data_IF_763329078029
#
_entry.id   IF_763329078029
#
_cell.length_a   1.000
_cell.length_b   1.000
_cell.length_c   1.000
_cell.angle_alpha   90.00
_cell.angle_beta   90.00
_cell.angle_gamma   90.00
#
_symmetry.space_group_name_H-M   'P 1'
#
loop_
_entity.id
_entity.type
_entity.pdbx_description
1 polymer ?
#
# COMPACT_ATOMS: atom_id res chain seq x y z
N UNK A 1 42.20 40.53 18.75
CA UNK A 1 41.19 40.15 19.37
C UNK A 1 39.57 39.97 18.74
N UNK A 2 39.36 38.22 18.18
CA UNK A 2 38.13 38.22 17.22
C UNK A 2 37.15 38.04 18.44
N UNK A 3 36.30 38.97 18.78
CA UNK A 3 35.06 38.82 19.27
C UNK A 3 34.30 38.09 18.98
N UNK A 4 34.24 36.56 19.52
CA UNK A 4 33.16 35.64 19.47
C UNK A 4 31.53 36.36 19.16
N UNK A 5 30.92 36.99 17.96
CA UNK A 5 29.66 36.93 18.05
C UNK A 5 28.37 36.11 19.17
N UNK A 6 28.06 36.30 19.68
CA UNK A 6 26.73 35.61 20.54
C UNK A 6 26.34 35.07 19.63
N UNK A 7 26.53 34.10 19.27
CA UNK A 7 25.07 32.84 18.67
C UNK A 7 23.65 33.44 19.31
N UNK A 8 22.81 34.08 18.94
CA UNK A 8 22.04 34.37 19.53
C UNK A 8 21.12 32.91 19.05
N UNK A 9 20.44 31.78 19.76
CA UNK A 9 20.04 30.57 18.92
C UNK A 9 18.18 31.24 19.06
N UNK A 10 17.75 31.93 18.00
CA UNK A 10 16.73 31.98 17.71
C UNK A 10 16.10 30.97 18.63
N UNK A 11 14.82 31.26 19.47
CA UNK A 11 13.99 30.34 20.41
C UNK A 11 12.96 29.44 18.90
N UNK A 12 13.56 28.63 18.84
CA UNK A 12 12.50 27.57 17.80
C UNK A 12 11.02 27.58 18.56
N UNK A 13 10.07 27.73 17.55
CA UNK A 13 8.22 27.28 18.14
C UNK A 13 8.38 26.22 18.69
N UNK A 14 7.65 25.75 19.50
CA UNK A 14 6.49 24.38 20.02
C UNK A 14 6.01 23.80 18.56
N UNK A 15 6.34 22.73 19.22
CA UNK A 15 5.75 21.98 18.26
C UNK A 15 4.01 21.26 18.56
N UNK A 16 3.16 21.96 17.79
CA UNK A 16 1.85 21.93 18.08
C UNK A 16 1.61 20.21 18.69
N UNK A 17 0.49 19.86 18.99
CA UNK A 17 0.43 18.65 19.92
C UNK A 17 -1.41 18.43 19.23
N UNK A 18 -1.86 19.45 18.89
CA UNK A 18 -3.43 18.49 18.41
C UNK A 18 -3.59 19.44 16.75
N UNK A 19 -4.27 19.06 15.88
CA UNK A 19 -4.70 19.65 14.37
C UNK A 19 -5.58 20.91 14.50
N UNK A 20 -5.84 21.52 15.78
CA UNK A 20 -6.16 22.78 16.00
C UNK A 20 -4.97 23.71 16.31
N UNK A 21 -4.10 23.22 17.29
CA UNK A 21 -3.09 23.82 17.10
C UNK A 21 -1.93 24.15 16.02
N UNK A 22 -1.94 23.39 15.07
CA UNK A 22 -1.52 22.77 14.15
C UNK A 22 -2.11 24.18 13.23
N UNK A 23 -3.23 24.60 13.33
CA UNK A 23 -3.90 25.97 12.50
C UNK A 23 -4.66 25.04 11.52
N UNK A 24 -4.92 23.25 11.45
CA UNK A 24 -5.66 22.34 10.31
C UNK A 24 -6.88 22.50 10.76
N UNK A 25 -8.14 22.00 10.19
CA UNK A 25 -8.88 21.06 10.18
C UNK A 25 -9.09 19.73 9.65
N UNK A 26 -9.81 18.74 10.01
CA UNK A 26 -10.23 17.85 9.27
C UNK A 26 -11.56 17.83 8.55
N UNK A 27 -11.91 18.23 7.47
CA UNK A 27 -13.19 18.04 6.80
C UNK A 27 -13.88 16.89 7.06
N UNK A 28 -15.26 17.56 6.69
CA UNK A 28 -15.81 15.84 6.34
C UNK A 28 -15.49 15.24 5.42
N UNK A 29 -15.23 15.54 4.41
CA UNK A 29 -15.13 15.14 2.65
C UNK A 29 -13.43 13.87 3.24
N UNK A 30 -12.72 14.68 4.20
CA UNK A 30 -11.74 13.75 4.50
C UNK A 30 -10.27 14.82 4.17
N UNK A 31 -10.67 15.79 3.67
CA UNK A 31 -9.39 16.94 3.26
C UNK A 31 -8.73 17.17 4.77
N UNK A 32 -7.67 17.42 4.60
CA UNK A 32 -6.93 18.22 5.65
C UNK A 32 -6.42 19.45 5.61
N UNK A 33 -7.25 20.59 5.88
CA UNK A 33 -6.66 22.35 5.36
C UNK A 33 -6.60 23.15 6.46
N UNK A 34 -5.47 23.87 5.83
CA UNK A 34 -5.05 24.79 6.60
C UNK A 34 -6.68 26.00 6.93
N UNK A 35 -6.64 26.19 8.31
CA UNK A 35 -8.10 27.25 8.81
C UNK A 35 -8.13 28.87 8.13
N UNK A 36 -7.05 29.06 8.18
CA UNK A 36 -6.68 30.50 7.54
C UNK A 36 -6.47 30.23 5.96
N UNK A 37 -6.23 29.58 4.84
CA UNK A 37 -5.88 29.64 3.84
C UNK A 37 -6.53 28.63 2.81
N UNK A 38 -7.30 27.56 3.19
CA UNK A 38 -7.34 26.13 2.74
C UNK A 38 -7.11 25.43 2.02
N UNK A 39 -5.35 25.25 2.76
CA UNK A 39 -4.56 25.20 1.80
C UNK A 39 -3.89 23.79 2.27
N UNK A 40 -3.25 22.83 1.88
CA UNK A 40 -2.84 21.42 1.78
C UNK A 40 -1.94 21.66 3.05
N UNK A 41 -1.41 20.66 4.01
CA UNK A 41 -0.34 20.41 5.01
C UNK A 41 1.23 21.04 4.26
N UNK A 42 1.55 22.36 4.56
CA UNK A 42 3.10 22.66 4.47
C UNK A 42 4.10 21.39 5.03
N UNK A 43 5.02 21.20 4.72
CA UNK A 43 6.63 20.78 5.16
C UNK A 43 6.91 21.83 5.43
N UNK A 44 7.52 22.54 4.66
CA UNK A 44 8.70 23.79 4.71
C UNK A 44 7.98 24.71 5.79
N UNK A 45 7.79 24.55 7.13
CA UNK A 45 7.53 25.49 7.99
C UNK A 45 8.26 26.55 8.42
N UNK A 46 9.45 25.90 8.85
CA UNK A 46 10.75 26.78 8.90
C UNK A 46 11.77 26.35 7.42
N UNK A 47 12.25 27.48 6.53
CA UNK A 47 13.01 27.39 6.25
C UNK A 47 14.63 27.19 6.23
N UNK A 48 14.68 26.25 5.88
CA UNK A 48 16.27 25.76 6.04
C UNK A 48 16.60 24.83 7.89
N UNK A 49 15.44 24.91 8.25
CA UNK A 49 15.69 23.67 9.44
C UNK A 49 14.64 22.52 9.29
N UNK A 50 15.64 21.72 8.35
CA UNK A 50 14.84 20.07 8.21
C UNK A 50 14.33 19.52 9.28
N UNK A 51 15.42 19.82 10.48
CA UNK A 51 15.61 18.61 11.42
C UNK A 51 14.02 19.19 12.29
N UNK A 52 13.65 20.05 12.34
CA UNK A 52 12.87 20.79 13.09
C UNK A 52 11.23 20.75 12.06
N UNK A 53 11.14 20.72 10.72
CA UNK A 53 10.18 20.50 9.83
C UNK A 53 9.68 18.89 9.74
N UNK A 54 10.93 17.97 9.77
CA UNK A 54 10.92 16.52 10.11
C UNK A 54 10.05 16.00 11.31
N UNK A 55 10.92 16.75 12.51
CA UNK A 55 9.52 16.45 13.66
C UNK A 55 8.60 16.90 13.98
N UNK A 56 8.33 18.21 13.66
CA UNK A 56 6.56 18.99 13.32
C UNK A 56 5.55 18.01 12.32
N UNK A 57 6.45 17.66 11.36
CA UNK A 57 5.28 16.54 10.27
C UNK A 57 5.05 15.33 10.99
N UNK A 58 6.34 14.64 11.62
CA UNK A 58 5.78 13.58 12.45
C UNK A 58 4.43 13.19 13.40
N UNK A 59 4.69 14.62 13.97
CA UNK A 59 3.63 14.91 14.98
C UNK A 59 2.32 14.97 14.60
N UNK A 60 2.67 15.92 13.29
CA UNK A 60 1.40 16.12 12.36
C UNK A 60 0.61 14.70 11.88
N UNK A 61 1.40 14.17 10.90
CA UNK A 61 1.16 12.66 10.39
C UNK A 61 0.65 11.38 11.31
N UNK A 62 0.99 11.73 12.58
CA UNK A 62 0.65 10.76 13.64
C UNK A 62 -0.58 10.52 14.07
N UNK A 63 -0.98 12.26 14.37
CA UNK A 63 -2.41 12.96 14.44
C UNK A 63 -4.00 12.48 13.51
N UNK A 64 -2.88 12.27 12.45
CA UNK A 64 -3.53 12.03 11.10
C UNK A 64 -3.98 10.46 10.92
N UNK A 65 -2.98 9.61 11.10
CA UNK A 65 -2.88 8.10 11.72
C UNK A 65 -3.60 7.55 12.93
N UNK A 66 -4.00 8.55 13.96
CA UNK A 66 -4.56 8.28 15.21
C UNK A 66 -6.18 8.33 14.81
N UNK A 67 -6.65 9.35 14.11
CA UNK A 67 -7.72 9.96 13.50
C UNK A 67 -8.12 8.54 12.39
N UNK A 68 -7.32 8.00 11.41
CA UNK A 68 -7.10 6.99 10.10
C UNK A 68 -7.85 5.30 11.16
N UNK A 69 -6.86 5.21 12.14
CA UNK A 69 -7.15 4.04 12.82
C UNK A 69 -8.33 4.16 13.59
N UNK A 70 -9.12 5.13 14.53
CA UNK A 70 -9.72 5.69 15.32
C UNK A 70 -11.23 5.01 14.12
N UNK A 71 -11.20 5.79 12.95
CA UNK A 71 -12.23 5.24 11.86
C UNK A 71 -12.27 4.12 11.85
N UNK A 72 -10.97 3.20 11.22
CA UNK A 72 -11.32 1.85 11.01
C UNK A 72 -12.08 1.06 11.90
N UNK A 73 -11.97 1.03 13.18
CA UNK A 73 -11.90 0.57 13.96
C UNK A 73 -13.61 0.91 14.31
N UNK A 74 -14.20 1.95 13.82
CA UNK A 74 -15.63 2.48 13.80
C UNK A 74 -16.23 1.94 12.83
N UNK A 75 -18.07 2.00 12.57
CA UNK A 75 -18.60 1.82 11.90
C UNK A 75 -18.43 2.95 10.43
N UNK A 76 -18.39 2.15 9.08
CA UNK A 76 -18.73 0.61 9.03
C UNK A 76 -17.51 0.15 8.69
N UNK A 77 -16.97 0.04 8.99
CA UNK A 77 -15.50 -1.22 8.69
C UNK A 77 -15.33 -1.82 9.92
N UNK A 78 -15.52 -1.46 10.73
CA UNK A 78 -15.82 -2.51 12.14
C UNK A 78 -13.72 -3.74 12.79
N UNK A 79 -13.54 -2.58 12.06
CA UNK A 79 -12.00 -3.70 12.63
C UNK A 79 -11.56 -3.83 13.84
N UNK A 80 -10.95 -4.91 13.94
CA UNK A 80 -10.85 -5.47 15.27
C UNK A 80 -9.41 -5.71 15.29
N UNK A 81 -8.15 -5.19 16.40
CA UNK A 81 -6.97 -5.41 16.78
C UNK A 81 -6.77 -6.47 16.80
N UNK A 82 -5.80 -7.44 16.56
CA UNK A 82 -5.84 -8.73 16.44
C UNK A 82 -4.22 -8.83 17.03
N UNK A 83 -3.68 -8.73 18.59
CA UNK A 83 -2.65 -8.62 19.01
C UNK A 83 -1.28 -9.52 18.50
N UNK A 84 0.10 -9.77 17.77
CA UNK A 84 0.75 -10.23 17.71
C UNK A 84 1.74 -9.86 18.56
N UNK A 85 2.84 -11.11 19.23
CA UNK A 85 2.73 -12.69 18.37
C UNK A 85 1.58 -13.09 19.71
N UNK A 86 1.26 -14.00 18.93
CA UNK A 86 -0.45 -14.54 19.28
C UNK A 86 -0.46 -15.06 20.82
N UNK A 87 0.77 -15.15 21.58
CA UNK A 87 1.50 -15.66 22.75
C UNK A 87 1.52 -14.57 23.81
N UNK A 88 2.03 -13.50 22.80
CA UNK A 88 2.31 -12.10 24.06
C UNK A 88 0.77 -11.83 24.87
N UNK A 89 1.39 -11.17 25.86
CA UNK A 89 0.40 -11.01 27.61
C UNK A 89 0.65 -9.19 26.75
N UNK A 90 -0.67 -9.16 26.24
CA UNK A 90 -0.52 -7.55 26.37
C UNK A 90 -0.09 -6.39 27.39
N UNK A 91 -0.60 -6.87 29.00
CA UNK A 91 0.36 -6.27 29.65
C UNK A 91 1.58 -5.69 29.74
N UNK A 92 2.58 -7.06 29.44
CA UNK A 92 3.90 -6.94 29.90
C UNK A 92 4.82 -7.18 28.51
N UNK A 93 4.80 -7.84 28.00
CA UNK A 93 4.97 -8.58 26.18
C UNK A 93 4.68 -7.35 25.20
N UNK A 94 6.51 -7.26 24.82
CA UNK A 94 6.08 -6.13 23.63
C UNK A 94 5.82 -7.34 22.44
N UNK A 95 4.57 -6.55 21.98
CA UNK A 95 3.68 -6.75 20.54
C UNK A 95 3.07 -5.44 19.78
N UNK A 96 2.52 -5.80 18.60
CA UNK A 96 1.84 -5.15 17.52
C UNK A 96 0.64 -5.89 17.55
N UNK A 97 0.17 -5.85 16.30
CA UNK A 97 -1.09 -6.09 16.12
C UNK A 97 -1.62 -5.64 14.28
N UNK A 98 -2.25 -6.47 13.78
CA UNK A 98 -2.69 -6.55 12.62
C UNK A 98 -4.04 -5.93 13.04
N UNK A 99 -5.17 -5.72 11.87
CA UNK A 99 -6.67 -5.60 12.04
C UNK A 99 -7.44 -6.06 11.06
N UNK A 100 -8.11 -6.83 11.39
CA UNK A 100 -9.12 -7.63 10.65
C UNK A 100 -10.85 -7.27 10.98
N UNK A 101 -11.57 -7.27 10.12
CA UNK A 101 -12.66 -7.36 10.10
C UNK A 101 -13.50 -8.25 10.87
N UNK A 102 -14.82 -8.37 11.09
CA UNK A 102 -15.07 -9.46 12.39
C UNK A 102 -14.62 -10.79 12.39
N UNK A 103 -15.09 -11.42 10.84
CA UNK A 103 -15.18 -12.71 10.46
C UNK A 103 -13.86 -12.58 9.61
N UNK A 104 -12.84 -12.09 9.43
CA UNK A 104 -11.61 -12.29 8.80
C UNK A 104 -10.92 -13.79 8.90
N UNK A 105 -11.21 -14.29 10.44
CA UNK A 105 -10.43 -15.36 10.69
C UNK A 105 -11.40 -16.51 10.80
N UNK A 106 -12.26 -16.59 10.50
CA UNK A 106 -13.65 -17.72 10.47
C UNK A 106 -14.22 -17.72 8.62
N UNK A 107 -14.26 -16.85 8.37
CA UNK A 107 -14.97 -17.25 6.79
C UNK A 107 -14.22 -17.81 6.02
N UNK A 108 -15.86 -18.56 5.18
CA UNK A 108 -15.15 -19.32 4.51
C UNK A 108 -15.16 -18.72 2.50
N UNK A 109 -15.44 -17.56 2.33
CA UNK A 109 -15.58 -16.88 1.43
C UNK A 109 -14.45 -16.26 1.21
N UNK A 110 -14.89 -15.11 0.15
CA UNK A 110 -13.41 -14.15 0.10
C UNK A 110 -13.19 -13.49 0.89
N UNK A 111 -11.55 -13.19 0.90
CA UNK A 111 -10.44 -12.38 1.98
C UNK A 111 -9.77 -11.30 1.12
N UNK A 112 -9.45 -10.57 1.36
CA UNK A 112 -7.97 -9.64 1.21
C UNK A 112 -7.47 -9.22 1.87
N UNK A 113 -6.03 -9.38 1.88
CA UNK A 113 -5.03 -8.73 2.60
C UNK A 113 -4.26 -7.67 1.75
N UNK A 114 -4.67 -6.69 2.77
CA UNK A 114 -3.90 -5.37 2.55
C UNK A 114 -2.46 -5.55 2.85
N UNK A 115 -1.21 -5.30 2.71
CA UNK A 115 0.40 -4.90 3.06
C UNK A 115 0.67 -3.77 2.53
N UNK A 116 0.98 -2.70 3.49
CA UNK A 116 1.36 -1.26 3.19
C UNK A 116 3.08 -1.49 2.72
N UNK A 117 3.30 -0.10 2.65
CA UNK A 117 5.30 -0.22 1.79
C UNK A 117 5.96 0.03 2.99
N UNK A 118 6.92 0.80 2.99
CA UNK A 118 8.04 1.00 3.93
C UNK A 118 7.47 2.42 4.41
N UNK A 119 7.77 2.83 5.86
CA UNK A 119 7.38 3.39 6.69
C UNK A 119 6.30 4.35 6.58
N UNK A 120 4.93 3.02 6.59
CA UNK A 120 3.38 3.97 7.31
C UNK A 120 2.91 3.33 8.23
N UNK A 121 2.06 4.16 9.03
CA UNK A 121 1.86 3.15 9.81
C UNK A 121 0.28 2.28 9.43
N UNK A 122 -0.02 1.34 10.32
CA UNK A 122 -1.06 0.62 10.21
C UNK A 122 -2.32 1.10 9.46
N UNK A 123 -3.22 0.57 8.72
CA UNK A 123 -4.28 1.51 7.82
C UNK A 123 -4.24 2.77 6.40
N UNK A 124 -2.40 3.11 6.39
CA UNK A 124 -2.30 3.81 5.58
C UNK A 124 -1.93 3.26 4.40
N UNK A 125 -1.94 4.14 3.51
CA UNK A 125 -1.04 3.60 1.74
C UNK A 125 -0.13 4.57 1.56
N UNK A 126 -0.19 6.20 2.04
CA UNK A 126 0.52 6.77 1.42
C UNK A 126 0.13 8.05 2.37
N UNK A 127 1.68 8.65 2.93
CA UNK A 127 1.31 10.00 3.69
C UNK A 127 1.31 11.15 2.82
N UNK A 128 1.78 11.29 1.53
CA UNK A 128 1.27 12.01 0.53
C UNK A 128 0.35 12.37 0.37
N UNK A 129 -0.56 11.32 -0.06
CA UNK A 129 -1.86 11.37 -0.33
C UNK A 129 -3.08 11.79 0.87
N UNK A 130 -2.61 11.37 2.16
CA UNK A 130 -3.34 12.01 3.29
C UNK A 130 -3.51 13.38 3.25
N UNK A 131 -2.46 13.84 2.95
CA UNK A 131 -2.22 14.99 3.33
C UNK A 131 -2.39 16.07 2.34
N UNK A 132 -2.58 15.30 0.72
CA UNK A 132 -2.57 16.40 -0.71
C UNK A 132 -4.05 16.66 -0.51
N UNK A 133 -4.90 15.10 -0.94
CA UNK A 133 -5.85 14.76 -1.08
C UNK A 133 -6.89 14.39 0.23
N UNK A 134 -7.02 13.62 0.58
CA UNK A 134 -7.86 13.19 2.03
C UNK A 134 -7.60 12.15 2.61
N UNK A 135 -7.81 12.23 3.61
CA UNK A 135 -8.05 10.52 4.44
C UNK A 135 -8.46 9.74 3.94
N UNK A 136 -9.30 9.23 2.74
CA UNK A 136 -10.03 8.18 2.43
C UNK A 136 -9.56 7.85 1.56
N UNK A 137 -9.03 8.15 0.54
CA UNK A 137 -7.77 7.73 -0.21
C UNK A 137 -6.53 7.03 -0.05
N UNK A 138 -6.28 8.01 0.77
CA UNK A 138 -4.66 7.83 1.48
C UNK A 138 -4.26 6.92 2.54
N UNK A 139 -5.76 6.42 2.80
CA UNK A 139 -6.03 5.47 3.95
C UNK A 139 -6.17 4.34 3.26
N UNK A 140 -6.38 3.03 3.96
CA UNK A 140 -7.16 1.33 3.34
C UNK A 140 -8.91 1.64 3.70
N UNK A 141 -9.24 2.96 4.16
CA UNK A 141 -10.66 3.15 4.35
C UNK A 141 -11.46 2.94 3.09
N UNK A 142 -11.31 4.32 1.80
CA UNK A 142 -11.87 3.49 0.32
C UNK A 142 -11.67 2.15 0.28
N UNK A 143 -10.78 1.91 0.18
CA UNK A 143 -10.29 0.44 -0.46
C UNK A 143 -10.92 -0.85 0.37
N UNK A 144 -11.13 -0.58 1.82
CA UNK A 144 -11.81 -1.44 2.42
C UNK A 144 -13.69 -1.54 2.35
N UNK A 145 -13.93 -0.22 2.17
CA UNK A 145 -15.71 -0.28 1.80
C UNK A 145 -15.75 -0.83 0.44
N UNK A 146 -14.86 -0.47 -0.67
CA UNK A 146 -15.48 -1.13 -1.74
C UNK A 146 -15.41 -2.68 -1.78
N UNK A 147 -14.47 -3.24 -0.73
CA UNK A 147 -13.84 -4.57 -0.91
C UNK A 147 -15.50 -5.26 0.04
N UNK A 148 -15.60 -4.20 1.32
CA UNK A 148 -17.00 -4.93 1.89
C UNK A 148 -18.03 -4.86 1.14
N UNK A 149 -18.40 -4.17 0.60
CA UNK A 149 -19.78 -4.15 -0.42
C UNK A 149 -19.37 -4.94 -1.93
N UNK A 150 -18.31 -5.82 -1.79
CA UNK A 150 -18.39 -6.84 -2.56
C UNK A 150 -18.39 -8.44 -1.64
N UNK A 151 -18.67 -8.19 -0.54
CA UNK A 151 -18.75 -9.01 0.64
C UNK A 151 -17.05 -9.63 0.89
N UNK A 152 -16.25 -9.12 0.86
CA UNK A 152 -14.75 -9.91 0.88
C UNK A 152 -14.88 -9.41 2.86
N UNK A 153 -14.06 -9.82 3.52
CA UNK A 153 -13.53 -10.12 5.00
C UNK A 153 -11.77 -9.22 4.43
N UNK A 154 -11.77 -8.43 5.34
CA UNK A 154 -10.34 -7.81 5.15
C UNK A 154 -8.95 -8.01 6.42
N UNK A 155 -8.21 -8.39 6.19
CA UNK A 155 -6.87 -7.99 6.92
C UNK A 155 -6.05 -7.08 6.55
N UNK A 156 -5.56 -6.55 7.40
CA UNK A 156 -4.52 -4.99 7.39
C UNK A 156 -3.57 -5.57 8.14
N UNK A 157 -2.02 -6.18 7.45
CA UNK A 157 -0.69 -6.01 8.05
C UNK A 157 -0.33 -4.91 8.57
N UNK A 158 0.61 -4.86 9.77
CA UNK A 158 1.40 -3.64 10.41
C UNK A 158 3.00 -3.84 10.20
N UNK A 159 3.37 -4.41 8.74
CA UNK A 159 4.59 -4.59 8.71
C UNK A 159 6.03 -3.75 9.43
N UNK A 160 5.43 -2.30 9.24
CA UNK A 160 6.25 -1.70 9.74
C UNK A 160 6.22 -1.20 11.24
N UNK A 161 5.40 -1.77 11.96
CA UNK A 161 5.09 -1.75 13.42
C UNK A 161 6.06 -2.66 14.61
N UNK A 162 7.74 -2.34 14.52
CA UNK A 162 8.59 -3.25 14.75
C UNK A 162 9.08 -3.20 16.22
N UNK A 163 8.89 -1.49 16.35
CA UNK A 163 9.77 -1.25 17.38
C UNK A 163 8.79 -0.69 18.66
N UNK A 164 8.93 -1.08 20.34
CA UNK A 164 7.93 -1.36 21.12
C UNK A 164 8.35 -0.42 22.01
N UNK A 165 7.76 0.83 22.55
CA UNK A 165 8.15 1.39 23.36
C UNK A 165 7.13 2.72 23.74
N UNK A 166 6.91 3.00 24.97
CA UNK A 166 5.67 3.69 25.55
C UNK A 166 4.02 2.82 25.31
N UNK A 167 4.46 1.92 25.76
CA UNK A 167 3.50 0.89 25.55
C UNK A 167 2.95 0.78 24.35
N UNK A 168 3.47 0.95 23.35
CA UNK A 168 3.11 0.59 21.76
C UNK A 168 3.90 0.48 21.09
N UNK A 169 3.40 -0.27 19.36
CA UNK A 169 4.41 -0.52 18.58
C UNK A 169 4.55 0.83 17.59
N UNK A 170 5.64 0.87 17.28
CA UNK A 170 6.36 1.98 15.98
C UNK A 170 6.64 1.24 15.03
N UNK A 171 7.09 2.82 14.29
CA UNK A 171 7.41 2.45 13.01
C UNK A 171 9.18 2.31 12.70
N UNK A 172 9.84 3.25 13.92
CA UNK A 172 10.65 3.68 14.08
C UNK A 172 11.07 3.82 15.83
N UNK A 173 13.17 3.37 15.78
CA UNK A 173 12.94 3.37 17.18
C UNK A 173 12.98 4.12 18.29
N UNK A 174 12.98 4.66 19.70
CA UNK A 174 12.79 5.07 20.34
C UNK A 174 13.84 6.68 20.21
N UNK A 175 13.01 7.62 19.76
CA UNK A 175 14.23 8.79 20.01
C UNK A 175 15.64 9.14 21.34
N UNK A 176 16.89 8.84 20.80
CA UNK A 176 18.24 8.90 21.66
C UNK A 176 17.91 8.14 22.86
N UNK A 177 17.29 6.84 22.72
CA UNK A 177 17.44 5.70 23.28
C UNK A 177 18.35 4.68 22.84
N UNK A 178 18.92 4.08 23.82
CA UNK A 178 20.48 3.12 23.49
C UNK A 178 20.05 1.72 23.45
N UNK A 179 18.50 1.51 23.91
CA UNK A 179 18.03 0.60 24.11
C UNK A 179 16.54 0.34 23.22
N UNK A 180 17.01 -0.91 22.45
CA UNK A 180 15.32 -0.59 21.34
C UNK A 180 15.00 -2.20 22.03
N UNK A 181 14.06 -2.21 22.40
CA UNK A 181 13.15 -3.28 22.11
C UNK A 181 12.62 -3.41 20.59
N UNK A 182 12.72 -4.65 20.25
CA UNK A 182 11.94 -5.49 18.84
C UNK A 182 10.66 -6.18 19.43
N UNK A 183 9.97 -5.90 18.26
CA UNK A 183 8.40 -6.88 19.02
C UNK A 183 9.17 -8.28 17.89
N UNK A 184 8.84 -9.86 18.98
CA UNK A 184 8.95 -10.99 18.80
C UNK A 184 8.74 -11.22 17.09
N UNK A 185 8.84 -11.92 16.59
CA UNK A 185 8.21 -12.45 15.18
C UNK A 185 7.86 -11.19 14.08
N UNK A 186 8.18 -9.62 14.44
CA UNK A 186 7.91 -8.84 13.41
C UNK A 186 9.02 -7.71 13.82
N UNK A 187 9.77 -8.06 14.01
CA UNK A 187 11.04 -7.31 13.87
C UNK A 187 11.59 -6.65 12.30
N UNK A 188 10.64 -7.10 11.55
CA UNK A 188 11.35 -6.49 10.03
C UNK A 188 9.88 -6.66 9.49
N UNK A 189 9.68 -5.88 7.97
CA UNK A 189 8.48 -6.16 7.38
C UNK A 189 8.37 -7.56 7.48
N UNK A 190 9.53 -8.40 6.59
CA UNK A 190 9.51 -9.36 6.19
C UNK A 190 9.26 -10.54 7.05
N UNK A 191 9.70 -10.63 8.47
CA UNK A 191 9.40 -11.61 9.52
C UNK A 191 7.89 -11.36 9.68
N UNK A 192 7.28 -9.96 10.14
CA UNK A 192 6.40 -9.58 10.33
C UNK A 192 5.26 -10.38 9.03
N UNK A 193 5.31 -10.20 8.18
CA UNK A 193 4.51 -11.17 6.75
C UNK A 193 4.56 -12.49 7.01
N UNK A 194 6.04 -12.86 6.99
CA UNK A 194 6.13 -14.39 7.20
C UNK A 194 5.38 -15.06 8.54
N UNK A 195 5.29 -14.13 9.74
CA UNK A 195 4.73 -14.67 10.64
C UNK A 195 3.06 -14.72 10.73
N UNK A 196 2.58 -13.47 10.33
CA UNK A 196 1.40 -13.30 9.81
C UNK A 196 0.69 -14.83 8.90
N UNK A 197 1.39 -15.23 7.55
CA UNK A 197 1.44 -15.79 6.78
C UNK A 197 1.29 -17.42 7.36
N UNK A 198 2.16 -17.38 8.14
CA UNK A 198 2.65 -18.86 8.89
C UNK A 198 1.43 -19.37 10.14
N UNK A 199 0.80 -18.18 10.97
CA UNK A 199 0.06 -18.36 11.96
C UNK A 199 -1.18 -18.36 11.86
N UNK A 200 -1.52 -17.26 11.09
CA UNK A 200 -3.55 -16.86 10.68
C UNK A 200 -2.99 -17.54 8.70
N UNK A 201 -3.02 -16.91 8.03
CA UNK A 201 -3.37 -17.07 6.54
C UNK A 201 -3.12 -18.40 6.11
N UNK A 202 -2.45 -19.12 6.54
CA UNK A 202 -1.94 -20.75 6.38
C UNK A 202 -3.55 -21.26 6.67
N UNK A 203 -3.84 -21.01 8.03
CA UNK A 203 -4.77 -22.26 8.91
C UNK A 203 -6.62 -21.18 8.32
N UNK A 204 -6.17 -20.09 7.52
CA UNK A 204 -7.94 -19.42 7.06
C UNK A 204 -8.71 -20.45 6.54
N UNK A 205 -9.78 -20.67 6.54
CA UNK A 205 -10.84 -21.50 6.01
C UNK A 205 -11.53 -20.77 4.48
N UNK A 206 -10.86 -19.81 4.24
CA UNK A 206 -11.36 -18.92 3.49
C UNK A 206 -10.96 -19.23 2.32
N UNK A 207 -11.59 -19.87 1.20
CA UNK A 207 -11.81 -20.68 -0.26
C UNK A 207 -11.22 -19.86 -0.92
N UNK A 208 -11.11 -18.40 -1.33
CA UNK A 208 -10.35 -17.53 -2.33
C UNK A 208 -10.03 -16.23 -1.43
N UNK A 209 -8.47 -15.93 -2.03
CA UNK A 209 -7.71 -15.01 -0.87
C UNK A 209 -7.10 -14.18 -1.90
N UNK A 210 -7.06 -13.16 -1.65
CA UNK A 210 -6.86 -11.91 -2.46
C UNK A 210 -5.46 -11.22 -2.01
N UNK A 211 -4.55 -10.43 -2.95
CA UNK A 211 -3.85 -9.52 -1.77
C UNK A 211 -3.65 -8.56 -2.43
N UNK A 212 -3.24 -7.44 -2.11
CA UNK A 212 -3.27 -5.76 -2.49
C UNK A 212 -1.89 -5.30 -1.58
N UNK A 213 -0.89 -5.32 -2.49
CA UNK A 213 0.45 -5.02 -1.94
C UNK A 213 1.08 -3.36 -2.03
N UNK A 214 2.15 -2.74 -1.33
CA UNK A 214 2.53 -1.75 -1.72
C UNK A 214 3.67 -1.73 -1.96
N UNK A 215 4.84 -1.31 -2.72
CA UNK A 215 6.38 -1.07 -2.47
C UNK A 215 6.64 -2.64 -1.75
N UNK A 216 7.89 -2.05 -0.52
CA UNK A 216 8.02 -3.08 -0.42
C UNK A 216 7.33 -4.45 0.70
N UNK A 217 5.93 -3.53 0.83
CA UNK A 217 4.86 -5.00 1.14
C UNK A 217 4.65 -5.75 0.23
N UNK A 218 4.96 -5.80 -1.13
CA UNK A 218 5.06 -6.70 -2.33
C UNK A 218 6.22 -7.37 -2.54
N UNK A 219 7.65 -6.96 -1.58
CA UNK A 219 8.31 -7.64 -1.26
C UNK A 219 8.37 -8.78 -0.50
N UNK A 220 7.75 -7.97 0.90
CA UNK A 220 7.59 -9.03 2.35
C UNK A 220 6.63 -10.40 2.13
N UNK A 221 5.79 -9.55 1.01
CA UNK A 221 4.13 -10.95 0.59
C UNK A 221 4.77 -11.92 -0.01
N UNK A 222 5.78 -11.92 -1.02
CA UNK A 222 6.14 -12.42 -2.06
C UNK A 222 7.52 -13.57 -0.96
N UNK A 223 8.57 -13.10 -0.59
CA UNK A 223 8.99 -14.14 0.45
C UNK A 223 7.97 -15.38 1.09
N UNK A 224 7.23 -14.33 1.93
CA UNK A 224 5.74 -15.21 3.24
C UNK A 224 5.47 -15.88 2.12
N UNK A 225 5.00 -16.12 0.85
CA UNK A 225 3.80 -17.02 -0.11
C UNK A 225 4.70 -17.92 -0.13
N UNK A 226 6.19 -17.44 -0.69
CA UNK A 226 6.88 -18.18 -1.20
C UNK A 226 7.27 -19.96 -0.21
N UNK A 227 7.83 -19.14 0.97
CA UNK A 227 8.02 -20.30 2.08
C UNK A 227 6.02 -21.20 2.65
N UNK A 228 5.65 -20.73 2.16
CA UNK A 228 3.85 -21.11 2.11
C UNK A 228 3.02 -21.39 1.12
N UNK A 229 3.82 -21.77 -0.42
CA UNK A 229 3.36 -21.87 -1.28
C UNK A 229 2.53 -23.26 -1.58
N UNK A 230 2.87 -24.09 -1.49
CA UNK A 230 2.15 -25.50 -0.96
C UNK A 230 0.66 -25.46 -0.53
N UNK A 231 0.75 -24.44 0.42
CA UNK A 231 -0.36 -24.53 1.61
C UNK A 231 -1.17 -23.51 1.17
N UNK A 232 -1.07 -22.61 0.42
CA UNK A 232 -1.63 -21.53 -0.44
C UNK A 232 -2.31 -21.36 -2.03
N UNK A 233 -1.40 -21.88 -2.55
CA UNK A 233 -1.12 -21.70 -4.08
C UNK A 233 -2.57 -21.88 -4.95
N UNK A 234 -3.80 -22.82 -4.22
CA UNK A 234 -4.93 -23.09 -4.41
C UNK A 234 -5.85 -22.06 -3.91
N UNK A 235 -5.74 -21.60 -3.22
CA UNK A 235 -6.47 -20.73 -2.14
C UNK A 235 -6.31 -18.79 -2.26
N UNK A 236 -4.55 -18.92 -3.01
CA UNK A 236 -4.50 -17.67 -2.92
C UNK A 236 -4.75 -17.13 -4.59
N UNK A 237 -5.62 -16.18 -5.24
CA UNK A 237 -6.15 -16.34 -6.20
C UNK A 237 -5.51 -15.48 -7.14
N UNK A 238 -4.82 -13.93 -6.41
CA UNK A 238 -4.47 -13.21 -7.55
C UNK A 238 -3.69 -12.26 -6.04
N UNK A 239 -2.63 -11.58 -6.82
CA UNK A 239 -1.51 -10.28 -5.89
C UNK A 239 -1.61 -9.06 -6.99
N UNK A 240 -2.34 -8.20 -6.77
CA UNK A 240 -2.00 -6.61 -7.00
C UNK A 240 -0.97 -6.36 -6.20
N UNK A 241 -0.16 -5.74 -7.28
CA UNK A 241 1.29 -4.90 -6.27
C UNK A 241 1.37 -3.37 -7.18
N UNK A 242 1.62 -2.68 -6.37
CA UNK A 242 1.96 -1.30 -6.92
C UNK A 242 3.31 -0.95 -6.54
N UNK A 243 4.35 -0.35 -7.30
CA UNK A 243 5.54 0.20 -6.83
C UNK A 243 6.32 -0.99 -6.37
N UNK A 244 5.84 -2.51 -6.40
CA UNK A 244 6.64 -3.35 -5.54
C UNK A 244 8.27 -3.77 -6.08
N UNK A 245 9.18 -4.14 -5.13
CA UNK A 245 10.46 -3.88 -5.86
C UNK A 245 11.22 -5.67 -5.09
N UNK A 246 10.33 -6.47 -5.45
CA UNK A 246 10.27 -7.89 -5.39
C UNK A 246 11.43 -8.26 -6.49
N UNK A 247 11.85 -9.15 -6.13
CA UNK A 247 13.11 -10.01 -7.06
C UNK A 247 12.75 -11.82 -7.14
N UNK A 248 12.58 -12.03 -8.52
CA UNK A 248 12.28 -13.33 -8.67
C UNK A 248 13.42 -14.52 -8.22
N UNK A 249 14.86 -13.96 -8.37
CA UNK A 249 15.96 -14.47 -8.30
C UNK A 249 15.73 -14.36 -6.25
N UNK A 250 15.11 -14.01 -5.84
CA UNK A 250 14.66 -14.38 -3.95
C UNK A 250 14.16 -15.58 -3.64
N UNK A 251 13.12 -15.86 -4.63
CA UNK A 251 12.35 -17.00 -4.89
C UNK A 251 13.01 -18.60 -4.51
N UNK A 252 12.58 -18.97 -3.81
CA UNK A 252 12.92 -20.30 -4.14
C UNK A 252 12.28 -21.83 -4.91
N UNK A 253 11.17 -21.17 -4.56
CA UNK A 253 10.15 -22.59 -5.45
C UNK A 253 9.76 -21.60 -7.01
N UNK A 254 9.98 -22.63 -7.73
CA UNK A 254 9.87 -22.30 -9.34
C UNK A 254 8.25 -22.49 -9.61
N UNK A 255 7.45 -23.29 -8.57
CA UNK A 255 5.88 -23.00 -8.53
C UNK A 255 5.39 -21.27 -8.50
N UNK A 256 6.26 -20.85 -7.45
CA UNK A 256 5.91 -19.14 -6.79
C UNK A 256 6.02 -18.30 -7.95
N UNK A 257 7.17 -18.90 -8.91
CA UNK A 257 7.46 -17.47 -10.04
C UNK A 257 6.41 -17.80 -10.70
N UNK A 258 6.54 -19.24 -11.78
CA UNK A 258 5.21 -19.13 -12.57
C UNK A 258 3.84 -18.84 -12.09
N UNK A 259 3.46 -19.15 -10.73
CA UNK A 259 2.60 -17.96 -10.30
C UNK A 259 2.41 -16.73 -10.08
N UNK A 260 3.35 -16.37 -9.91
CA UNK A 260 3.57 -14.71 -9.80
C UNK A 260 2.83 -14.35 -11.45
N UNK A 261 3.96 -14.84 -12.13
CA UNK A 261 4.10 -14.73 -13.76
C UNK A 261 2.40 -14.45 -14.73
N UNK A 262 1.36 -15.92 -13.42
CA UNK A 262 -0.09 -15.81 -14.25
C UNK A 262 -1.09 -15.20 -13.02
N UNK A 263 -0.80 -14.80 -12.26
CA UNK A 263 -1.35 -14.18 -10.67
C UNK A 263 -0.83 -13.12 -10.50
N UNK A 264 -0.12 -12.35 -10.88
CA UNK A 264 0.61 -11.24 -10.18
C UNK A 264 0.46 -9.82 -11.32
N UNK A 265 0.18 -8.79 -11.25
CA UNK A 265 0.32 -7.60 -11.76
C UNK A 265 0.95 -6.82 -10.63
N UNK A 266 1.78 -5.71 -11.06
CA UNK A 266 2.57 -4.90 -10.72
C UNK A 266 2.50 -3.02 -11.28
N UNK A 267 1.45 -2.48 -10.92
CA UNK A 267 1.54 -1.00 -11.69
C UNK A 267 2.45 -0.51 -10.82
N UNK A 268 3.66 0.21 -12.05
CA UNK A 268 4.56 0.71 -11.89
C UNK A 268 4.70 2.46 -12.03
N UNK A 269 5.27 3.46 -11.83
CA UNK A 269 6.17 4.64 -12.13
C UNK A 269 6.29 4.19 -13.58
N UNK A 270 6.39 4.88 -14.42
CA UNK A 270 6.61 4.69 -15.81
C UNK A 270 6.44 6.24 -16.41
N UNK A 271 7.10 7.02 -17.66
CA UNK A 271 7.11 7.38 -18.40
C UNK A 271 5.79 7.32 -19.53
N UNK A 272 5.70 5.55 -20.14
CA UNK A 272 4.71 5.26 -20.94
C UNK A 272 3.09 5.36 -20.72
N UNK A 273 2.59 5.53 -21.46
CA UNK A 273 1.03 5.66 -21.11
C UNK A 273 0.38 4.79 -20.36
N UNK A 274 -0.53 5.08 -19.55
CA UNK A 274 -1.08 3.80 -18.31
C UNK A 274 -1.70 3.38 -18.94
N UNK A 275 -1.50 2.01 -18.65
CA UNK A 275 -2.07 0.30 -19.04
C UNK A 275 -0.86 -0.19 -19.70
N UNK A 276 0.21 0.71 -20.41
CA UNK A 276 1.24 -0.19 -20.95
C UNK A 276 1.77 -1.32 -20.51
N UNK A 277 1.73 -2.60 -20.73
CA UNK A 277 2.63 -3.45 -19.97
C UNK A 277 4.23 -2.70 -20.51
N UNK A 278 4.58 -2.99 -19.31
CA UNK A 278 6.62 -3.08 -19.09
C UNK A 278 7.34 -3.92 -18.83
N UNK A 279 7.77 -4.98 -19.62
CA UNK A 279 8.92 -6.15 -19.52
C UNK A 279 9.74 -6.21 -18.53
N UNK A 280 9.54 -6.91 -17.38
CA UNK A 280 10.89 -6.79 -16.46
C UNK A 280 11.01 -7.75 -15.82
N UNK A 281 11.94 -8.34 -16.46
CA UNK A 281 12.08 -9.94 -15.97
C UNK A 281 12.26 -10.06 -14.67
N UNK A 282 12.48 -9.13 -14.26
CA UNK A 282 13.28 -9.08 -12.72
C UNK A 282 11.89 -9.42 -11.36
N UNK A 283 10.71 -8.68 -11.85
CA UNK A 283 9.57 -9.31 -10.76
C UNK A 283 8.65 -11.08 -11.40
N UNK A 284 9.14 -11.41 -12.31
CA UNK A 284 8.72 -12.90 -13.30
C UNK A 284 6.42 -12.43 -12.71
N UNK A 285 6.16 -10.94 -12.88
CA UNK A 285 4.91 -10.70 -13.02
C UNK A 285 4.77 -9.57 -14.27
N UNK A 286 3.82 -9.36 -14.86
CA UNK A 286 3.40 -8.40 -15.39
C UNK A 286 3.40 -7.05 -14.89
N UNK A 287 4.26 -6.09 -15.42
CA UNK A 287 4.06 -4.76 -14.83
C UNK A 287 3.36 -3.67 -16.05
N UNK A 288 2.83 -2.87 -15.29
CA UNK A 288 1.41 -2.04 -16.12
C UNK A 288 2.22 -0.43 -15.76
N UNK A 289 1.86 0.06 -16.55
CA UNK A 289 2.62 1.89 -16.75
C UNK A 289 1.44 2.34 -15.73
N UNK A 290 1.59 2.98 -14.93
CA UNK A 290 0.97 4.15 -14.34
C UNK A 290 0.96 5.66 -14.89
N UNK A 291 1.77 5.91 -16.08
CA UNK A 291 1.78 7.14 -16.67
C UNK A 291 2.24 8.01 -15.57
N UNK A 292 2.92 7.86 -14.29
CA UNK A 292 3.05 9.05 -13.18
C UNK A 292 4.50 9.06 -13.11
N UNK A 293 5.23 10.03 -12.67
CA UNK A 293 6.20 10.25 -12.19
C UNK A 293 6.83 10.05 -10.66
N UNK A 294 5.39 9.77 -9.45
CA UNK A 294 5.57 9.90 -8.50
C UNK A 294 4.61 8.69 -7.68
N UNK A 295 5.27 7.73 -7.21
CA UNK A 295 4.59 6.63 -6.61
C UNK A 295 4.00 6.62 -5.93
N UNK A 296 4.10 7.31 -4.62
CA UNK A 296 2.79 7.55 -3.72
C UNK A 296 1.47 7.96 -4.62
N UNK A 297 1.04 8.32 -5.68
CA UNK A 297 0.06 8.15 -6.49
C UNK A 297 -0.48 6.83 -7.19
N UNK A 298 0.46 6.09 -7.67
CA UNK A 298 0.64 4.95 -7.87
C UNK A 298 -1.08 4.07 -7.72
N UNK A 299 -1.35 3.58 -6.72
CA UNK A 299 -1.91 3.06 -5.95
C UNK A 299 -3.02 3.86 -6.51
N UNK A 300 -3.57 5.06 -5.90
CA UNK A 300 -4.88 5.90 -6.09
C UNK A 300 -5.34 5.92 -7.29
N UNK A 301 -4.38 6.69 -7.94
CA UNK A 301 -4.79 6.75 -9.61
C UNK A 301 -4.97 5.50 -10.43
N UNK A 302 -4.50 4.39 -10.39
CA UNK A 302 -4.86 2.94 -10.94
C UNK A 302 -5.38 1.84 -10.10
N UNK A 303 -5.93 2.44 -8.89
CA UNK A 303 -7.03 1.65 -7.83
C UNK A 303 -8.17 0.92 -8.66
N UNK A 304 -8.83 1.82 -9.46
CA UNK A 304 -10.05 0.64 -10.38
C UNK A 304 -9.48 -0.14 -11.22
N UNK A 305 -8.29 0.53 -11.92
CA UNK A 305 -7.94 -1.04 -12.34
C UNK A 305 -7.22 -2.30 -11.87
N UNK A 306 -6.95 -1.40 -10.71
CA UNK A 306 -6.15 -3.15 -9.58
C UNK A 306 -7.31 -3.51 -9.44
N UNK A 307 -8.47 -3.50 -8.75
CA UNK A 307 -9.68 -3.76 -8.47
C UNK A 307 -10.43 -4.54 -9.86
N UNK A 308 -10.54 -4.15 -10.12
CA UNK A 308 -11.41 -4.97 -11.68
C UNK A 308 -10.15 -6.03 -11.99
N UNK A 309 -8.93 -6.02 -12.31
CA UNK A 309 -8.15 -7.40 -11.89
C UNK A 309 -8.42 -8.63 -10.80
N UNK A 310 -8.29 -7.42 -9.48
CA UNK A 310 -8.73 -8.61 -8.28
C UNK A 310 -10.13 -9.26 -8.44
N UNK A 311 -11.39 -8.52 -8.74
CA UNK A 311 -12.48 -9.00 -9.26
C UNK A 311 -12.81 -10.23 -10.09
N UNK A 312 -11.69 -9.39 -11.32
CA UNK A 312 -11.74 -10.68 -12.44
C UNK A 312 -11.43 -11.87 -11.52
N UNK A 313 -10.44 -11.84 -11.25
CA UNK A 313 -9.29 -12.76 -10.37
C UNK A 313 -10.35 -13.92 -9.61
N UNK A 314 -10.98 -12.87 -8.45
CA UNK A 314 -11.85 -13.61 -7.82
C UNK A 314 -13.08 -14.48 -8.20
N UNK A 315 -13.46 -13.48 -9.62
CA UNK A 315 -14.87 -14.41 -9.97
C UNK A 315 -15.84 -13.16 -9.93
N UNK A 316 -15.62 -12.14 -9.62
CA UNK A 316 -17.26 -11.49 -9.10
C UNK A 316 -17.32 -10.09 -10.06
N UNK A 317 -16.52 -9.89 -11.24
CA UNK A 317 -16.56 -9.96 -12.82
C UNK A 317 -16.30 -10.70 -13.45
N UNK A 318 -16.87 -10.74 -15.45
CA UNK A 318 -16.39 -10.90 -15.93
C UNK A 318 -15.05 -10.44 -16.67
N UNK A 319 -14.19 -10.66 -17.38
CA UNK A 319 -13.50 -10.35 -18.01
C UNK A 319 -13.98 -9.42 -19.15
N UNK A 320 -13.89 -8.51 -19.49
CA UNK A 320 -13.91 -7.40 -20.56
C UNK A 320 -13.07 -8.34 -21.41
N UNK A 321 -13.98 -8.53 -22.13
CA UNK A 321 -13.17 -8.88 -23.46
C UNK A 321 -12.67 -7.34 -24.24
N UNK A 322 -10.89 -7.28 -24.25
CA UNK A 322 -11.07 -6.20 -25.29
C UNK A 322 -11.50 -6.53 -26.67
N UNK A 323 -12.57 -5.46 -27.09
CA UNK A 323 -12.70 -5.25 -28.05
C UNK A 323 -11.51 -5.63 -29.15
N UNK A 324 -10.70 -6.38 -29.84
CA UNK A 324 -9.57 -6.73 -31.22
C UNK A 324 -10.63 -5.34 -31.89
N UNK A 325 -10.06 -4.42 -32.18
CA UNK A 325 -10.03 -3.43 -32.81
C UNK A 325 -9.71 -4.43 -34.35
N UNK A 326 -10.18 -5.33 -34.54
CA UNK A 326 -10.66 -5.94 -36.16
C UNK A 326 -10.80 -4.46 -36.82
N UNK A 327 -9.57 -4.22 -37.57
CA UNK A 327 -9.19 -3.28 -38.27
C UNK A 327 -9.47 -4.42 -39.48
N UNK A 328 -10.83 -5.18 -39.64
CA UNK A 328 -11.30 -5.37 -40.88
C UNK A 328 -11.06 -4.52 -41.99
N UNK A 329 -9.66 -4.48 -42.92
CA UNK A 329 -9.74 -3.97 -43.71
C UNK A 329 -10.84 -3.98 -44.79
N UNK A 330 -11.21 -2.99 -45.25
CA UNK A 330 -12.42 -3.33 -45.96
C UNK A 330 -12.17 -3.78 -47.25
N UNK A 331 -12.88 -4.50 -47.95
CA UNK A 331 -12.30 -5.05 -49.02
C UNK A 331 -12.50 -3.74 -50.01
N UNK A 332 -12.68 -2.83 -49.80
CA UNK A 332 -12.24 -1.53 -50.69
C UNK A 332 -10.99 -0.75 -50.42
N UNK A 333 -10.42 -1.02 -48.81
CA UNK A 333 -9.26 -0.52 -48.67
C UNK A 333 -8.52 -1.31 -49.21
N UNK A 334 -8.46 -2.63 -49.14
CA UNK A 334 -7.69 -3.85 -50.43
C UNK A 334 -7.53 -3.53 -51.71
N UNK A 335 -8.40 -3.38 -51.99
CA UNK A 335 -9.00 -2.64 -53.43
C UNK A 335 -8.01 -1.25 -53.79
N UNK A 336 -8.27 -0.19 -53.03
CA UNK A 336 -7.39 0.98 -53.04
C UNK A 336 -5.50 0.92 -52.76
N UNK A 337 -5.49 0.08 -51.47
CA UNK A 337 -4.12 -0.06 -51.75
C UNK A 337 -3.72 -0.64 -52.80
N UNK A 338 -4.25 -2.13 -53.54
CA UNK A 338 -4.27 -2.62 -54.64
C UNK A 338 -3.79 -1.68 -56.19
N UNK A 339 -4.59 -0.69 -56.17
CA UNK A 339 -4.61 0.37 -57.15
C UNK A 339 -3.09 1.11 -56.84
N UNK A 340 -2.87 1.87 -55.83
CA UNK A 340 -1.85 2.19 -55.07
C UNK A 340 -0.67 1.41 -55.44
N UNK A 341 -0.36 0.24 -55.70
CA UNK A 341 0.74 -0.88 -56.18
C UNK A 341 0.86 -1.07 -57.39
N UNK A 342 0.07 -0.91 -57.95
CA UNK A 342 0.02 -1.25 -59.32
C UNK A 342 0.50 0.37 -60.38
N UNK A 343 0.57 1.46 -59.39
CA UNK A 343 0.84 2.56 -59.85
C UNK A 343 2.48 2.65 -59.67
N UNK A 344 2.95 2.37 -59.05
CA UNK A 344 4.23 2.32 -58.41
C UNK A 344 5.38 1.13 -59.65
N UNK A 345 4.54 0.33 -60.22
CA UNK A 345 5.85 -0.47 -61.28
C UNK A 345 5.97 0.00 -62.69
N UNK A 346 5.25 1.16 -63.02
CA UNK A 346 5.36 1.66 -64.49
C UNK A 346 6.62 2.74 -64.31
N UNK A 347 8.32 2.59 -64.28
CA UNK A 347 9.40 3.05 -65.07
C UNK A 347 10.69 1.84 -64.61
#
# INVERSE_FOLDING_TARGET
MYRRRKIIKEEKPEIPKTLDEFGYILKENGEIRSKSQDEPYIFEYLPKDRAYNEERYKVFINLIGDEVEKRLEAEPYNFQAKTIPTDADPSKDPHSFIYTTPNALTTTGKLIVFIPGNHTRIGQWSRRVLCDENIYTGSMMDTTRRFQEKGYEVIILNPNGNYWYNNRAWDCPEPHSIHVTMIPGSEDPEKHCQYIFNHFIKNLKAEKIAVLALGWGGHSFTQAFDENFDALQDRVQCAAMCNSVHSSDMLKNEGTRRWLFDNCINWVVSAKAKGEIITDPRFSCTCISSNLEISDFTLTECIDDIMDFIFVKMGDIERKEMEEDENEITLQEVEELSEHLEITSVE
#
